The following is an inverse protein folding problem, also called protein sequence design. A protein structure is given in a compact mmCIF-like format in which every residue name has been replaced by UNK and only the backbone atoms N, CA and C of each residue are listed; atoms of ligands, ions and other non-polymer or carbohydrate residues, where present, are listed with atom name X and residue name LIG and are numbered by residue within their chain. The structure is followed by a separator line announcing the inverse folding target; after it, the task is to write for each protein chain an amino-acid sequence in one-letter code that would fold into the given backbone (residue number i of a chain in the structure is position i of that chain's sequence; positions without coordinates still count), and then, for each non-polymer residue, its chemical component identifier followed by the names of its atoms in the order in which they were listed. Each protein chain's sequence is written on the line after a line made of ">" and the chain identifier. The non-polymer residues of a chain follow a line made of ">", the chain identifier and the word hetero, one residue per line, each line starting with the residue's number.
data_IF_652785465641
#
_entry.id   IF_652785465641
#
_cell.length_a   1.000
_cell.length_b   1.000
_cell.length_c   1.000
_cell.angle_alpha   90.00
_cell.angle_beta   90.00
_cell.angle_gamma   90.00
#
_symmetry.space_group_name_H-M   'P 1'
#
loop_
_entity.id
_entity.type
_entity.pdbx_description
1 polymer ?
#
# COMPACT_ATOMS: atom_id res chain seq x y z
N UNK A 1 -15.27 -21.90 -11.03
CA UNK A 1 -14.88 -20.78 -10.58
C UNK A 1 -14.28 -21.14 -9.54
N UNK A 2 -12.60 -20.14 -9.19
CA UNK A 2 -12.12 -20.63 -8.39
C UNK A 2 -12.38 -19.50 -7.20
N UNK A 3 -12.46 -20.12 -5.67
CA UNK A 3 -12.61 -19.21 -4.78
C UNK A 3 -11.49 -18.07 -4.53
N UNK A 4 -11.96 -16.99 -4.36
CA UNK A 4 -10.74 -16.08 -4.15
C UNK A 4 -11.14 -15.16 -2.19
N UNK A 5 -9.79 -15.12 -1.90
CA UNK A 5 -9.80 -14.77 -0.37
C UNK A 5 -8.92 -13.93 -0.03
N UNK A 6 -9.62 -12.77 0.85
CA UNK A 6 -8.29 -11.31 1.55
C UNK A 6 -7.93 -11.96 2.61
N UNK A 7 -6.55 -12.60 2.62
CA UNK A 7 -5.64 -13.04 3.13
C UNK A 7 -4.79 -12.49 4.38
N UNK A 8 -4.90 -10.96 4.01
CA UNK A 8 -4.30 -10.09 4.91
C UNK A 8 -4.74 -8.50 4.44
N UNK A 9 -4.82 -7.81 5.05
CA UNK A 9 -4.71 -6.39 4.83
C UNK A 9 -4.30 -5.41 5.71
N UNK A 10 -3.53 -4.05 5.38
CA UNK A 10 -3.27 -2.95 6.14
C UNK A 10 -3.49 -1.66 5.51
N UNK A 11 -3.40 -0.77 6.63
CA UNK A 11 -3.09 0.84 5.86
C UNK A 11 -2.30 1.54 6.67
N UNK A 12 -1.73 2.86 6.15
CA UNK A 12 -1.35 3.73 6.73
C UNK A 12 -2.40 4.65 7.06
N UNK A 13 -2.21 5.86 8.09
CA UNK A 13 -3.06 6.61 8.78
C UNK A 13 -3.55 7.74 8.03
N UNK A 14 -5.01 8.00 7.32
CA UNK A 14 -4.91 8.89 6.68
C UNK A 14 -4.65 10.30 7.30
N UNK A 15 -3.77 10.79 6.41
CA UNK A 15 -3.34 12.62 6.73
C UNK A 15 -3.74 13.72 6.55
N UNK A 16 -4.01 14.70 7.17
CA UNK A 16 -4.48 15.84 7.07
C UNK A 16 -3.35 16.48 5.95
N UNK A 17 -4.43 17.62 4.82
CA UNK A 17 -3.88 18.05 3.97
C UNK A 17 -2.73 19.27 4.59
N UNK A 18 -0.96 18.78 3.96
CA UNK A 18 -0.23 19.69 4.76
C UNK A 18 0.27 19.14 6.32
N UNK A 19 -0.08 17.92 6.52
CA UNK A 19 0.46 17.27 7.78
C UNK A 19 1.03 16.57 7.73
N UNK A 20 1.22 15.56 8.72
CA UNK A 20 2.53 14.78 9.36
C UNK A 20 2.75 13.56 8.16
N UNK A 21 1.81 13.87 7.13
CA UNK A 21 2.32 12.83 5.85
C UNK A 21 2.89 13.01 4.92
N UNK A 22 2.99 14.95 4.58
CA UNK A 22 3.51 15.41 3.65
C UNK A 22 4.98 15.18 3.14
N UNK A 23 5.79 14.97 3.92
CA UNK A 23 7.26 14.31 3.48
C UNK A 23 7.45 13.46 3.49
N UNK A 24 6.36 12.44 3.18
CA UNK A 24 6.47 11.47 2.39
C UNK A 24 5.83 11.30 0.55
N UNK A 25 6.49 10.39 -0.43
CA UNK A 25 6.17 10.41 -1.81
C UNK A 25 4.83 9.18 -1.17
N UNK A 26 3.55 9.28 -2.55
CA UNK A 26 2.39 8.19 -2.66
C UNK A 26 3.24 7.18 -2.72
N UNK A 27 4.12 7.11 -3.61
CA UNK A 27 4.95 5.32 -3.72
C UNK A 27 5.78 4.82 -2.55
N UNK A 28 5.82 5.37 -1.53
CA UNK A 28 6.77 5.30 0.07
C UNK A 28 5.23 4.71 1.09
N UNK A 29 4.42 5.59 0.78
CA UNK A 29 2.89 5.57 1.82
C UNK A 29 2.30 3.91 0.83
N UNK A 30 2.20 3.77 -0.21
CA UNK A 30 1.84 2.56 -0.58
C UNK A 30 2.66 1.29 -0.72
N UNK A 31 3.86 1.43 -0.34
CA UNK A 31 4.74 0.40 0.19
C UNK A 31 4.63 0.15 1.29
N UNK A 32 4.29 1.22 2.29
CA UNK A 32 4.20 0.93 3.84
C UNK A 32 3.55 -0.02 3.83
N UNK A 33 2.13 0.00 3.45
CA UNK A 33 1.14 -0.65 3.68
C UNK A 33 1.02 -1.62 2.70
N UNK A 34 2.02 -2.35 1.44
CA UNK A 34 1.95 -3.22 0.98
C UNK A 34 2.76 -3.96 1.88
N UNK A 35 4.00 -3.80 2.33
CA UNK A 35 4.68 -4.13 3.33
C UNK A 35 4.43 -4.69 4.46
N UNK A 36 3.36 -4.29 5.30
CA UNK A 36 3.09 -4.37 6.47
C UNK A 36 2.30 -5.66 6.25
N UNK A 37 1.28 -5.33 4.97
CA UNK A 37 0.43 -6.90 4.63
C UNK A 37 1.08 -7.77 4.27
N UNK A 38 1.92 -8.00 3.27
CA UNK A 38 2.95 -9.10 2.79
C UNK A 38 3.50 -9.87 4.52
N UNK A 39 3.79 -8.59 5.49
CA UNK A 39 4.53 -9.85 6.85
C UNK A 39 3.49 -10.33 7.67
N UNK A 40 2.17 -10.39 7.19
CA UNK A 40 1.19 -11.37 8.19
C UNK A 40 0.85 -12.72 7.42
N UNK A 41 1.45 -12.23 6.21
CA UNK A 41 0.96 -13.77 5.10
C UNK A 41 2.32 -14.73 5.31
N UNK A 42 3.32 -14.14 5.57
CA UNK A 42 4.74 -14.83 5.66
C UNK A 42 5.75 -14.38 4.78
N UNK A 43 6.86 -15.44 4.79
CA UNK A 43 8.11 -14.83 3.65
C UNK A 43 7.92 -15.88 2.46
N UNK A 44 7.81 -15.08 1.52
CA UNK A 44 8.19 -15.96 0.11
C UNK A 44 6.85 -16.17 -0.57
N UNK A 45 6.04 -15.23 -0.39
CA UNK A 45 4.55 -15.64 -1.29
C UNK A 45 4.31 -14.59 -2.53
N UNK A 46 4.49 -15.72 -3.48
CA UNK A 46 5.15 -15.05 -5.14
C UNK A 46 3.95 -14.41 -5.32
N UNK A 47 4.32 -13.23 -6.06
CA UNK A 47 4.02 -11.88 -6.13
C UNK A 47 3.02 -11.76 -7.74
N UNK A 48 2.17 -12.57 -8.58
CA UNK A 48 2.17 -11.98 -9.71
C UNK A 48 1.86 -11.27 -10.24
N UNK A 49 0.75 -9.89 -9.64
CA UNK A 49 0.24 -8.76 -10.02
C UNK A 49 0.61 -7.73 -9.05
N UNK A 50 0.69 -6.62 -9.26
CA UNK A 50 0.21 -5.43 -8.11
C UNK A 50 -0.55 -4.55 -8.94
N UNK A 51 -1.75 -4.21 -8.17
CA UNK A 51 -2.80 -3.44 -8.95
C UNK A 51 -3.23 -1.96 -7.86
N UNK A 52 -2.73 -1.02 -8.42
CA UNK A 52 -2.68 0.42 -7.06
C UNK A 52 -3.65 1.36 -8.14
N UNK A 53 -4.47 1.52 -6.96
CA UNK A 53 -5.74 3.39 -7.62
C UNK A 53 -3.97 4.43 -6.74
N UNK A 54 -4.21 5.49 -8.10
CA UNK A 54 -4.22 6.55 -8.02
C UNK A 54 -4.59 7.71 -8.74
N UNK A 55 -5.08 8.51 -8.13
CA UNK A 55 -5.35 9.73 -9.03
C UNK A 55 -4.51 10.88 -9.30
N UNK A 56 -3.55 11.32 -9.06
CA UNK A 56 -2.86 12.32 -9.20
C UNK A 56 -1.43 11.81 -9.26
N UNK A 57 -0.53 11.75 -10.58
CA UNK A 57 0.16 10.60 -10.06
C UNK A 57 1.17 12.02 -10.34
N UNK A 58 1.68 12.72 -9.02
CA UNK A 58 2.43 13.20 -9.14
C UNK A 58 2.87 13.94 -7.26
N UNK A 59 4.62 13.91 -7.10
CA UNK A 59 4.48 13.95 -5.70
C UNK A 59 4.95 15.05 -4.96
N UNK A 60 4.63 15.50 -3.86
CA UNK A 60 5.27 17.10 -3.41
C UNK A 60 6.64 16.95 -4.18
N UNK A 61 7.24 18.06 -4.63
CA UNK A 61 8.52 18.84 -4.97
C UNK A 61 9.22 18.61 -3.77
#
# INVERSE_FOLDING_TARGET
>A
MANVFIVAAKRTPFGAFGGKLKDYTASELGAFASKAALADVGKQVPIDSVIVGNVAHTDAA
#
